data_IF_090897856257
#
_entry.id   IF_090897856257
#
_cell.length_a   1.000
_cell.length_b   1.000
_cell.length_c   1.000
_cell.angle_alpha   90.00
_cell.angle_beta   90.00
_cell.angle_gamma   90.00
#
_symmetry.space_group_name_H-M   'P 1'
#
loop_
_entity.id
_entity.type
_entity.pdbx_description
1 polymer ?
#
# COMPACT_ATOMS: atom_id res chain seq x y z
N UNK A 1 2.56 -7.96 -2.80
CA UNK A 1 3.42 -6.61 -2.42
C UNK A 1 3.09 -5.37 -3.08
N UNK A 2 2.59 -4.66 -2.84
CA UNK A 2 2.70 -2.89 -3.17
C UNK A 2 3.82 -2.23 -3.44
N UNK A 3 4.51 -2.11 -4.44
CA UNK A 3 5.92 -1.57 -4.06
C UNK A 3 5.78 -0.01 -4.48
N UNK A 4 6.08 0.90 -3.50
CA UNK A 4 5.63 2.22 -3.97
C UNK A 4 7.08 2.64 -4.51
N UNK A 5 6.72 2.79 -6.16
CA UNK A 5 7.89 3.75 -6.70
C UNK A 5 7.70 5.11 -6.49
N UNK A 6 8.70 5.44 -5.76
CA UNK A 6 8.72 7.12 -5.25
C UNK A 6 8.71 7.31 -6.78
N UNK A 7 7.39 8.16 -7.15
CA UNK A 7 7.67 9.47 -7.92
C UNK A 7 8.35 10.70 -6.95
N UNK A 8 10.02 11.00 -8.10
CA UNK A 8 10.42 12.17 -7.63
C UNK A 8 9.78 13.33 -7.00
N UNK A 9 9.72 13.41 -5.39
CA UNK A 9 8.97 14.31 -4.96
C UNK A 9 10.14 15.21 -5.43
N UNK A 10 10.37 16.38 -6.59
CA UNK A 10 10.58 17.55 -6.76
C UNK A 10 11.12 18.67 -5.31
N UNK A 11 12.12 18.70 -4.74
CA UNK A 11 12.27 19.52 -3.36
C UNK A 11 11.76 21.00 -3.80
N UNK A 12 10.33 21.39 -3.37
CA UNK A 12 10.16 22.58 -3.28
C UNK A 12 10.90 23.24 -2.49
N UNK A 13 12.02 24.02 -3.20
CA UNK A 13 13.23 25.46 -2.49
C UNK A 13 11.80 25.73 -1.88
N UNK A 14 11.67 26.20 -0.29
CA UNK A 14 10.79 27.27 0.32
C UNK A 14 11.70 28.41 0.37
N UNK A 15 11.90 29.11 -0.94
CA UNK A 15 12.60 30.72 -1.14
C UNK A 15 12.05 31.32 0.50
N UNK A 16 12.48 31.83 1.22
CA UNK A 16 12.16 32.59 2.47
C UNK A 16 11.87 33.69 1.86
N UNK A 17 10.58 34.37 1.60
CA UNK A 17 10.74 35.70 1.22
C UNK A 17 10.82 36.79 2.44
N UNK A 18 11.62 37.40 2.68
CA UNK A 18 11.89 38.69 3.98
C UNK A 18 10.78 39.54 3.41
N UNK A 19 9.87 39.76 4.28
CA UNK A 19 8.60 40.86 4.44
C UNK A 19 9.27 41.56 5.39
N UNK A 20 10.19 42.54 5.12
CA UNK A 20 10.94 43.38 5.18
C UNK A 20 9.92 44.83 5.42
N UNK A 21 9.16 45.45 5.89
CA UNK A 21 8.68 47.02 6.26
C UNK A 21 9.28 48.30 4.84
N UNK A 22 8.13 48.84 4.65
CA UNK A 22 7.90 49.99 4.02
C UNK A 22 6.64 50.77 4.46
N UNK A 23 6.22 50.96 5.67
CA UNK A 23 5.19 52.00 5.60
C UNK A 23 5.44 53.35 5.06
N UNK A 24 4.80 54.46 4.48
CA UNK A 24 4.84 55.64 4.40
C UNK A 24 5.59 56.99 3.43
N UNK A 25 5.02 56.98 2.64
CA UNK A 25 4.67 58.51 2.21
C UNK A 25 5.69 59.63 1.61
N UNK A 26 4.49 60.46 1.04
CA UNK A 26 5.28 61.82 0.06
C UNK A 26 6.51 62.27 -0.54
N UNK A 27 6.13 62.39 -2.01
CA UNK A 27 6.71 63.33 -2.49
C UNK A 27 8.16 64.12 -2.58
N UNK A 28 8.44 64.18 -4.11
CA UNK A 28 8.99 65.22 -4.64
C UNK A 28 10.63 65.51 -3.86
N UNK A 29 11.83 66.15 -5.10
CA UNK A 29 11.92 66.19 -6.01
C UNK A 29 13.15 65.99 -6.68
N UNK A 30 13.20 65.84 -8.11
CA UNK A 30 14.09 66.01 -9.02
C UNK A 30 15.41 67.04 -8.90
N UNK A 31 16.67 65.81 -8.85
CA UNK A 31 17.70 65.83 -8.42
C UNK A 31 18.70 65.78 -9.73
N UNK A 32 19.26 66.72 -10.71
CA UNK A 32 19.78 66.30 -12.01
C UNK A 32 20.78 65.06 -11.13
N UNK A 33 21.22 64.01 -12.43
CA UNK A 33 22.34 63.34 -12.27
C UNK A 33 23.44 63.36 -13.35
N UNK A 34 24.56 63.27 -13.07
CA UNK A 34 25.82 63.40 -13.71
C UNK A 34 25.37 62.46 -14.71
N UNK A 35 25.76 62.63 -16.16
CA UNK A 35 26.48 61.55 -16.90
C UNK A 35 27.48 61.09 -16.54
N UNK A 36 27.53 60.06 -15.96
CA UNK A 36 28.68 58.76 -15.58
C UNK A 36 28.72 57.63 -17.20
N UNK A 37 29.55 58.30 -18.02
CA UNK A 37 29.96 57.12 -18.93
C UNK A 37 31.08 56.58 -18.31
N UNK A 38 30.61 55.25 -17.57
CA UNK A 38 31.57 54.36 -17.42
C UNK A 38 31.17 52.99 -18.11
N UNK A 39 32.10 53.00 -19.09
CA UNK A 39 32.16 51.80 -19.72
C UNK A 39 32.37 50.41 -19.21
N UNK A 40 30.86 49.63 -19.39
CA UNK A 40 31.06 48.65 -18.55
C UNK A 40 31.85 47.31 -18.95
N UNK A 41 32.96 46.81 -17.53
CA UNK A 41 33.89 45.87 -17.62
C UNK A 41 32.85 44.83 -18.33
N UNK A 42 33.36 44.39 -19.65
CA UNK A 42 32.76 43.08 -20.20
C UNK A 42 33.05 41.76 -18.98
N UNK A 43 32.72 41.46 -17.96
CA UNK A 43 32.47 40.44 -17.39
C UNK A 43 31.86 39.43 -18.21
N UNK A 44 32.48 38.31 -18.85
CA UNK A 44 31.90 37.35 -19.11
C UNK A 44 30.94 36.88 -18.06
N UNK A 45 29.63 36.44 -18.44
CA UNK A 45 29.28 35.44 -17.36
C UNK A 45 29.42 34.77 -16.47
N UNK A 46 29.94 34.51 -15.25
CA UNK A 46 30.06 33.60 -14.76
C UNK A 46 30.03 32.20 -15.20
N UNK A 47 31.22 31.05 -15.24
CA UNK A 47 30.63 29.93 -16.25
C UNK A 47 29.86 29.16 -15.09
N UNK A 48 28.61 29.07 -15.29
CA UNK A 48 27.40 28.26 -14.60
C UNK A 48 28.15 26.89 -14.55
N UNK A 49 29.16 26.63 -14.16
CA UNK A 49 29.50 25.24 -14.49
C UNK A 49 28.15 24.23 -13.94
N UNK A 50 28.39 23.39 -14.74
CA UNK A 50 27.05 22.22 -14.80
C UNK A 50 27.14 21.58 -13.37
N UNK A 51 25.92 21.47 -13.05
CA UNK A 51 25.44 21.26 -11.82
C UNK A 51 26.16 19.89 -11.53
N UNK A 52 27.25 19.74 -10.52
CA UNK A 52 27.56 18.26 -10.55
C UNK A 52 26.42 17.33 -10.25
N UNK A 53 26.17 16.29 -10.68
CA UNK A 53 25.23 15.13 -10.92
C UNK A 53 25.50 14.65 -9.66
N UNK A 54 24.61 14.73 -8.44
CA UNK A 54 24.61 13.93 -7.41
C UNK A 54 24.25 12.62 -7.48
N UNK A 55 25.26 11.92 -6.60
CA UNK A 55 25.05 10.36 -6.35
C UNK A 55 23.42 9.55 -6.78
N UNK A 56 23.62 9.04 -7.77
CA UNK A 56 22.29 8.21 -8.09
C UNK A 56 21.60 7.56 -7.36
N UNK A 57 20.24 7.51 -6.92
CA UNK A 57 19.73 6.86 -6.19
C UNK A 57 19.64 5.18 -6.51
N UNK A 58 19.83 4.37 -5.47
CA UNK A 58 20.16 2.76 -6.23
C UNK A 58 18.61 2.36 -5.14
N UNK A 59 18.40 2.46 -4.50
CA UNK A 59 17.34 2.17 -3.51
C UNK A 59 16.05 2.86 -4.12
N UNK A 60 14.74 2.39 -3.80
CA UNK A 60 13.57 3.26 -3.43
C UNK A 60 12.26 2.17 -2.07
N UNK A 61 12.39 3.05 -1.06
CA UNK A 61 11.51 2.29 0.05
C UNK A 61 10.15 3.17 0.36
N UNK A 62 9.51 1.90 1.05
CA UNK A 62 8.27 2.50 1.01
C UNK A 62 7.54 1.59 2.41
N UNK A 63 6.69 1.56 3.14
CA UNK A 63 6.03 1.58 4.20
C UNK A 63 4.90 2.23 4.09
N UNK A 64 3.64 1.06 4.36
CA UNK A 64 2.52 1.34 4.42
C UNK A 64 1.85 0.99 5.27
N UNK A 65 1.12 1.55 6.27
CA UNK A 65 0.69 0.65 7.44
C UNK A 65 -1.30 1.56 7.10
N UNK A 66 -1.83 0.57 6.70
CA UNK A 66 -3.30 1.00 6.28
C UNK A 66 -4.09 -0.20 7.22
N UNK A 67 -5.45 0.62 7.04
CA UNK A 67 -6.55 -0.44 6.92
C UNK A 67 -7.56 -0.48 5.82
N UNK A 68 -7.95 -1.84 5.50
CA UNK A 68 -8.63 -1.65 4.09
C UNK A 68 -9.60 -2.51 4.85
N UNK A 69 -10.71 -1.89 4.08
CA UNK A 69 -12.17 -2.57 3.92
C UNK A 69 -12.19 -2.96 2.99
N UNK A 70 -13.72 -3.57 2.57
CA UNK A 70 -13.61 -4.67 1.14
C UNK A 70 -15.29 -4.21 1.29
N UNK A 71 -16.25 -3.28 1.48
CA UNK A 71 -17.63 -3.17 1.29
C UNK A 71 -18.01 -4.28 0.87
N UNK A 72 -18.11 -4.67 -0.34
CA UNK A 72 -18.87 -5.61 -1.57
C UNK A 72 -18.38 -7.10 -0.90
N UNK A 73 -17.61 -6.88 0.22
CA UNK A 73 -17.31 -8.37 0.66
C UNK A 73 -18.16 -8.66 2.42
N UNK A 74 -19.63 -7.76 2.46
CA UNK A 74 -20.26 -8.14 3.76
C UNK A 74 -19.27 -6.89 4.67
N UNK A 75 -18.54 -5.63 3.86
CA UNK A 75 -18.12 -4.84 5.01
C UNK A 75 -16.67 -5.32 5.58
N UNK A 76 -16.14 -6.38 5.24
CA UNK A 76 -14.78 -6.54 5.73
C UNK A 76 -13.94 -6.05 6.26
N UNK A 77 -12.96 -5.62 7.00
CA UNK A 77 -12.10 -4.32 7.60
C UNK A 77 -10.88 -4.98 7.86
N UNK A 78 -9.84 -4.36 7.91
CA UNK A 78 -8.43 -5.28 8.93
C UNK A 78 -6.95 -4.53 8.59
N UNK A 79 -6.08 -4.28 8.91
CA UNK A 79 -4.87 -3.67 9.01
C UNK A 79 -4.36 -4.54 7.86
N UNK A 80 -3.69 -3.47 6.90
CA UNK A 80 -2.73 -4.01 6.17
C UNK A 80 -1.86 -3.46 5.63
N UNK A 81 -0.20 -4.35 6.03
CA UNK A 81 1.39 -4.03 5.95
C UNK A 81 1.78 -3.95 4.88
N UNK A 82 2.37 -2.90 4.17
CA UNK A 82 3.03 -3.28 2.41
C UNK A 82 4.31 -2.66 2.87
N UNK A 83 5.48 -3.22 3.21
CA UNK A 83 6.49 -2.86 3.06
C UNK A 83 7.53 -3.33 1.95
N UNK A 84 8.01 -2.76 1.03
CA UNK A 84 8.89 -2.51 -0.26
C UNK A 84 9.61 -1.88 -0.55
N UNK A 85 11.11 -2.37 -0.49
CA UNK A 85 12.53 -1.90 -0.83
C UNK A 85 12.67 -2.31 -2.22
N UNK A 86 13.31 -2.03 -3.20
CA UNK A 86 13.55 -2.26 -4.21
C UNK A 86 14.81 -1.61 -5.03
N UNK A 87 15.18 -2.60 -5.46
CA UNK A 87 16.68 -2.22 -6.45
C UNK A 87 16.77 -1.27 -7.51
N UNK A 88 16.85 -0.62 -7.40
CA UNK A 88 16.35 0.38 -9.09
C UNK A 88 17.37 -0.40 -10.23
N UNK A 89 18.34 -0.85 -9.41
CA UNK A 89 19.02 -1.18 -10.94
C UNK A 89 18.21 -2.45 -11.52
N UNK A 90 17.46 -3.11 -10.84
CA UNK A 90 16.59 -4.28 -11.36
C UNK A 90 15.45 -3.55 -12.06
N UNK A 91 14.99 -2.26 -12.01
CA UNK A 91 13.95 -1.79 -12.93
C UNK A 91 14.18 -1.88 -14.19
N UNK A 92 14.09 -3.06 -15.39
CA UNK A 92 14.34 -3.15 -16.46
C UNK A 92 12.79 -2.62 -17.27
N UNK A 93 11.64 -2.23 -16.65
CA UNK A 93 10.72 -2.14 -17.52
C UNK A 93 10.06 -0.79 -17.14
N UNK A 94 10.02 0.53 -18.10
CA UNK A 94 9.55 1.78 -18.15
C UNK A 94 8.28 1.88 -17.84
N UNK A 95 7.78 2.25 -17.53
CA UNK A 95 6.19 3.02 -17.22
C UNK A 95 5.73 2.86 -18.86
N UNK A 96 4.27 2.24 -19.26
CA UNK A 96 3.50 2.35 -19.91
C UNK A 96 2.93 3.57 -20.06
N UNK A 97 2.72 4.22 -18.67
CA UNK A 97 2.19 5.73 -18.66
C UNK A 97 2.60 6.16 -17.47
N UNK A 98 3.52 7.64 -17.35
CA UNK A 98 3.58 8.77 -16.36
C UNK A 98 3.01 10.01 -17.04
N UNK A 99 2.15 10.09 -15.97
CA UNK A 99 2.40 11.77 -16.19
C UNK A 99 3.23 12.93 -14.96
N UNK A 100 3.99 12.05 -14.13
CA UNK A 100 4.75 12.84 -13.98
C UNK A 100 6.01 13.37 -14.64
N UNK A 101 6.39 12.73 -16.02
CA UNK A 101 7.41 13.15 -16.76
C UNK A 101 6.70 14.77 -17.21
N UNK A 102 8.03 15.79 -17.12
CA UNK A 102 7.46 16.48 -17.29
C UNK A 102 7.01 17.20 -18.67
N UNK A 103 7.33 16.09 -19.59
CA UNK A 103 6.49 16.43 -21.02
C UNK A 103 4.79 15.67 -21.15
N UNK A 104 4.52 15.34 -20.03
CA UNK A 104 2.93 15.06 -19.28
C UNK A 104 2.48 15.94 -19.02
N UNK A 105 0.89 16.63 -19.74
CA UNK A 105 0.40 17.52 -19.38
C UNK A 105 -0.53 17.65 -18.34
N UNK A 106 -0.43 16.80 -17.24
CA UNK A 106 -1.18 16.00 -16.11
C UNK A 106 -0.59 16.43 -15.08
N UNK A 107 -1.22 17.51 -13.80
CA UNK A 107 -0.46 17.87 -12.79
C UNK A 107 -1.62 16.20 -11.45
N UNK A 108 -0.45 15.61 -12.00
CA UNK A 108 -1.35 14.21 -10.71
C UNK A 108 -0.05 13.52 -10.93
N UNK A 109 0.28 12.61 -10.09
CA UNK A 109 1.58 11.43 -10.62
C UNK A 109 0.46 10.03 -10.39
N UNK A 110 0.05 9.71 -11.65
CA UNK A 110 -0.34 8.44 -12.27
C UNK A 110 0.80 7.49 -13.38
N UNK A 111 1.13 6.57 -12.53
CA UNK A 111 2.09 5.44 -13.28
C UNK A 111 1.57 3.99 -13.52
N UNK A 112 1.48 3.76 -14.69
CA UNK A 112 1.19 2.56 -14.99
C UNK A 112 2.55 1.75 -16.04
N UNK A 113 3.16 0.18 -15.02
CA UNK A 113 3.73 -0.31 -15.55
C UNK A 113 2.81 -1.65 -16.07
N UNK A 114 3.17 -1.98 -16.99
CA UNK A 114 2.73 -3.48 -17.81
C UNK A 114 3.53 -4.19 -18.19
N UNK A 115 3.84 -5.71 -17.20
CA UNK A 115 4.86 -6.55 -17.52
C UNK A 115 4.35 -7.65 -18.32
N UNK A 116 4.67 -8.33 -19.36
CA UNK A 116 4.97 -9.60 -20.01
C UNK A 116 5.33 -11.02 -19.61
N UNK A 117 4.24 -11.67 -18.66
CA UNK A 117 5.13 -12.75 -18.14
C UNK A 117 6.32 -13.68 -18.83
N UNK A 118 7.10 -13.97 -18.29
CA UNK A 118 8.42 -14.70 -18.49
C UNK A 118 9.24 -13.88 -19.16
N UNK A 119 9.32 -12.75 -19.48
CA UNK A 119 10.10 -11.82 -20.24
C UNK A 119 10.30 -10.70 -19.86
N UNK A 120 9.35 -9.95 -18.56
CA UNK A 120 9.38 -8.74 -17.73
C UNK A 120 10.09 -9.50 -16.28
N UNK A 121 10.87 -9.07 -15.71
CA UNK A 121 10.75 -8.91 -13.81
C UNK A 121 10.37 -8.12 -13.57
N UNK A 122 9.61 -7.84 -12.09
CA UNK A 122 9.20 -7.36 -11.67
C UNK A 122 10.36 -6.55 -10.73
N UNK A 123 10.86 -5.14 -10.52
CA UNK A 123 11.64 -4.65 -9.02
C UNK A 123 12.14 -5.74 -8.57
N UNK A 124 13.14 -6.35 -8.26
CA UNK A 124 14.19 -7.03 -7.35
C UNK A 124 13.28 -6.58 -5.54
N UNK A 125 12.59 -7.11 -4.72
CA UNK A 125 12.52 -6.55 -3.53
C UNK A 125 14.08 -7.01 -3.01
N UNK A 126 14.48 -6.17 -1.95
CA UNK A 126 15.84 -6.28 -1.24
C UNK A 126 15.57 -6.08 0.49
N UNK A 127 16.30 -6.92 0.89
CA UNK A 127 16.28 -6.66 2.58
C UNK A 127 17.00 -5.30 3.18
N UNK A 128 16.36 -4.29 3.82
CA UNK A 128 16.97 -3.51 4.19
C UNK A 128 16.94 -3.54 5.90
N UNK A 129 16.82 -4.55 6.18
CA UNK A 129 17.02 -4.66 7.77
C UNK A 129 15.22 -4.98 8.13
N UNK A 130 15.00 -4.87 9.08
CA UNK A 130 13.55 -5.29 10.18
C UNK A 130 12.66 -4.12 10.30
N UNK A 131 11.89 -3.82 10.18
CA UNK A 131 10.85 -2.81 10.40
C UNK A 131 10.13 -3.01 11.45
N UNK A 132 10.12 -2.15 12.54
CA UNK A 132 9.32 -2.05 13.78
C UNK A 132 7.87 -1.15 13.38
N UNK A 133 6.84 -1.32 13.91
CA UNK A 133 5.91 -0.39 14.01
C UNK A 133 4.88 -0.60 15.27
N UNK A 134 4.83 0.90 15.53
CA UNK A 134 4.12 0.66 17.35
C UNK A 134 3.16 1.55 17.03
N UNK A 135 2.70 1.53 18.34
CA UNK A 135 1.04 2.45 18.57
C UNK A 135 0.20 1.93 17.39
N UNK A 136 -0.04 1.27 17.17
CA UNK A 136 -1.69 0.54 16.57
C UNK A 136 -1.86 0.37 17.31
N UNK A 137 -3.41 0.40 17.29
CA UNK A 137 -4.64 -0.08 18.48
C UNK A 137 -4.79 -1.87 19.06
N UNK A 138 -4.09 -2.26 17.43
CA UNK A 138 -3.74 -3.91 17.66
C UNK A 138 -2.05 -4.42 17.18
N UNK A 139 -1.92 -4.66 18.47
CA UNK A 139 -0.21 -4.39 18.39
C UNK A 139 0.49 -5.17 17.20
N UNK A 140 1.61 -5.16 16.57
CA UNK A 140 2.45 -5.88 16.32
C UNK A 140 3.84 -5.86 16.64
N UNK A 141 3.92 -7.15 17.10
CA UNK A 141 4.93 -7.28 18.24
C UNK A 141 5.79 -8.21 17.94
N UNK A 142 5.99 -8.48 17.15
CA UNK A 142 7.32 -9.28 15.99
C UNK A 142 7.63 -7.81 15.00
N UNK A 143 9.12 -7.23 14.79
CA UNK A 143 9.39 -6.75 13.70
C UNK A 143 9.23 -7.29 12.70
N UNK A 144 8.63 -6.69 11.61
CA UNK A 144 8.67 -7.34 10.40
C UNK A 144 10.09 -7.77 9.59
N UNK A 145 9.67 -8.14 9.03
CA UNK A 145 11.47 -9.34 8.51
C UNK A 145 11.15 -9.39 7.11
N UNK A 146 12.32 -9.27 6.16
CA UNK A 146 12.24 -9.70 4.99
C UNK A 146 12.22 -11.24 4.69
N UNK A 147 11.42 -12.20 4.07
CA UNK A 147 11.13 -13.98 3.98
C UNK A 147 12.10 -13.38 2.89
N UNK A 148 13.17 -13.96 2.76
CA UNK A 148 13.52 -14.47 1.71
C UNK A 148 13.07 -15.58 0.79
N UNK A 149 13.11 -16.58 1.64
CA UNK A 149 11.71 -17.57 0.65
C UNK A 149 10.71 -17.37 -0.07
N UNK A 150 9.90 -15.99 0.42
CA UNK A 150 9.02 -15.73 -0.01
C UNK A 150 9.26 -14.33 -1.08
N UNK A 151 10.70 -13.68 -0.80
CA UNK A 151 11.04 -12.26 -1.86
C UNK A 151 10.41 -11.44 -1.31
N UNK A 152 9.64 -11.21 -0.04
CA UNK A 152 9.24 -9.80 0.34
C UNK A 152 9.29 -9.95 2.06
N UNK A 153 8.70 -8.68 2.41
CA UNK A 153 8.73 -8.57 3.78
C UNK A 153 7.49 -9.11 4.71
N UNK A 154 7.50 -9.79 5.60
CA UNK A 154 6.07 -10.08 6.84
C UNK A 154 6.57 -9.89 8.10
N UNK A 155 5.32 -9.59 8.94
CA UNK A 155 5.39 -9.15 10.23
C UNK A 155 4.76 -10.17 11.11
N UNK A 156 5.47 -11.30 10.94
CA UNK A 156 4.76 -12.86 11.48
C UNK A 156 5.18 -12.84 12.79
N UNK A 157 4.49 -12.96 13.75
CA UNK A 157 4.28 -12.66 15.02
C UNK A 157 4.37 -14.30 15.61
N UNK A 158 4.03 -15.24 15.39
CA UNK A 158 4.18 -16.35 15.58
C UNK A 158 4.50 -17.81 14.66
N UNK A 159 5.42 -18.41 14.26
CA UNK A 159 5.71 -19.83 13.59
C UNK A 159 5.76 -21.00 14.63
N UNK A 160 5.41 -22.02 13.82
CA UNK A 160 6.07 -23.69 14.57
C UNK A 160 5.63 -24.34 13.33
N UNK A 161 6.18 -25.18 13.99
CA UNK A 161 5.71 -26.52 13.54
C UNK A 161 3.78 -27.35 14.18
N UNK A 162 3.61 -28.21 12.73
CA UNK A 162 2.32 -28.70 13.00
C UNK A 162 2.54 -30.24 13.26
N UNK A 163 2.19 -30.79 14.44
CA UNK A 163 2.57 -32.18 14.67
C UNK A 163 1.48 -32.87 14.48
N UNK A 164 1.69 -34.76 14.64
CA UNK A 164 1.05 -35.23 13.73
C UNK A 164 -0.76 -35.20 14.88
N UNK A 165 -0.35 -34.88 16.10
CA UNK A 165 -2.06 -34.56 16.89
C UNK A 165 -2.33 -33.20 16.70
N UNK A 166 -2.42 -32.15 15.82
CA UNK A 166 -2.62 -31.33 15.50
C UNK A 166 -4.11 -31.48 14.68
N UNK A 167 -5.15 -30.26 14.78
CA UNK A 167 -6.22 -31.13 13.55
C UNK A 167 -6.95 -29.88 13.39
N UNK A 168 -7.39 -29.79 11.53
CA UNK A 168 -8.51 -29.11 11.53
C UNK A 168 -10.11 -29.63 11.80
N UNK A 169 -11.16 -28.90 12.10
CA UNK A 169 -12.31 -29.38 12.24
C UNK A 169 -13.20 -28.37 11.93
N UNK A 170 -13.85 -29.27 10.94
CA UNK A 170 -15.10 -28.37 10.02
C UNK A 170 -16.37 -27.91 11.47
N UNK A 171 -17.07 -26.88 10.63
CA UNK A 171 -18.03 -26.52 11.78
C UNK A 171 -19.21 -27.30 11.72
N UNK A 172 -19.48 -28.57 10.30
CA UNK A 172 -20.36 -29.39 10.35
C UNK A 172 -20.04 -30.32 11.17
N UNK A 173 -18.84 -30.74 11.66
CA UNK A 173 -18.39 -32.16 12.76
C UNK A 173 -18.67 -31.82 13.84
N UNK A 174 -18.59 -30.46 14.62
CA UNK A 174 -18.70 -30.01 15.77
C UNK A 174 -20.79 -29.57 16.07
N UNK A 175 -20.61 -29.67 17.59
CA UNK A 175 -21.83 -29.17 18.00
C UNK A 175 -22.53 -28.12 17.10
N UNK A 176 -23.91 -27.94 17.25
CA UNK A 176 -24.08 -26.26 16.19
C UNK A 176 -23.78 -25.39 17.32
N UNK A 177 -23.57 -24.39 16.89
CA UNK A 177 -23.45 -22.80 17.71
C UNK A 177 -21.89 -23.17 18.23
N UNK A 178 -21.19 -24.12 18.05
CA UNK A 178 -19.64 -24.30 18.29
C UNK A 178 -19.24 -23.22 17.89
N UNK A 179 -18.93 -22.75 16.83
CA UNK A 179 -18.29 -21.93 16.05
C UNK A 179 -19.48 -21.72 14.84
N UNK A 180 -18.77 -20.56 14.16
CA UNK A 180 -20.19 -19.78 13.19
C UNK A 180 -19.92 -20.44 11.67
N UNK A 181 -21.24 -20.70 11.37
CA UNK A 181 -21.13 -21.32 9.80
C UNK A 181 -20.24 -20.79 8.82
N UNK A 182 -19.63 -21.63 7.87
CA UNK A 182 -18.23 -21.58 7.09
C UNK A 182 -17.15 -21.61 7.74
N UNK A 183 -16.88 -21.72 8.86
CA UNK A 183 -15.33 -21.35 9.85
C UNK A 183 -14.78 -23.08 9.65
N UNK A 184 -13.86 -22.76 10.12
CA UNK A 184 -13.39 -24.66 11.08
C UNK A 184 -12.50 -23.97 12.21
N UNK A 185 -12.48 -25.30 13.23
CA UNK A 185 -11.90 -24.82 14.34
C UNK A 185 -10.21 -25.78 14.05
N UNK A 186 -9.03 -25.23 13.83
CA UNK A 186 -8.03 -25.15 14.49
C UNK A 186 -7.22 -25.35 15.45
N UNK A 187 -6.88 -26.36 15.71
CA UNK A 187 -5.75 -26.62 17.14
C UNK A 187 -4.94 -26.81 16.87
N UNK A 188 -3.35 -26.35 17.40
CA UNK A 188 -2.25 -25.90 17.52
C UNK A 188 -1.52 -26.45 18.66
N UNK A 189 -1.33 -27.49 19.19
CA UNK A 189 -0.75 -27.91 20.72
C UNK A 189 0.59 -27.07 20.66
N UNK A 190 1.15 -26.76 19.89
CA UNK A 190 2.50 -26.25 20.15
C UNK A 190 2.48 -24.78 19.71
N UNK A 191 1.00 -23.77 19.97
CA UNK A 191 0.73 -22.64 19.85
C UNK A 191 0.06 -21.92 20.58
N UNK A 192 0.35 -20.64 21.34
CA UNK A 192 -0.59 -20.09 22.28
C UNK A 192 -0.97 -18.49 21.49
N UNK A 193 -2.55 -18.51 20.83
CA UNK A 193 -3.09 -17.91 20.30
C UNK A 193 -3.46 -16.85 21.68
N UNK A 194 -4.07 -15.93 21.28
CA UNK A 194 -4.56 -14.46 22.18
C UNK A 194 -5.41 -13.55 21.00
N UNK A 195 -5.55 -12.52 21.97
CA UNK A 195 -6.54 -11.85 21.28
C UNK A 195 -6.46 -10.86 20.71
N UNK A 196 -5.22 -10.77 20.13
CA UNK A 196 -4.24 -9.98 19.50
C UNK A 196 -4.37 -11.22 18.41
N UNK A 197 -4.69 -12.06 18.12
CA UNK A 197 -4.49 -12.77 16.57
C UNK A 197 -5.76 -12.50 15.88
N UNK A 198 -6.35 -12.55 16.71
CA UNK A 198 -7.91 -12.26 16.24
C UNK A 198 -7.94 -11.26 14.68
N UNK A 199 -8.10 -11.32 13.71
CA UNK A 199 -7.79 -10.45 12.45
C UNK A 199 -6.19 -9.88 12.04
N UNK A 200 -5.94 -11.37 12.58
CA UNK A 200 -4.55 -11.51 11.71
C UNK A 200 -4.77 -13.05 10.61
N UNK A 201 -3.98 -13.09 9.75
CA UNK A 201 -3.84 -14.55 8.76
C UNK A 201 -3.15 -15.37 9.64
N UNK A 202 -3.54 -16.42 9.67
CA UNK A 202 -2.71 -17.64 9.75
C UNK A 202 -2.71 -18.60 8.32
N UNK A 203 -0.87 -18.54 7.85
CA UNK A 203 -0.65 -19.58 7.05
C UNK A 203 -0.67 -20.69 7.49
N UNK A 204 -1.10 -21.69 6.46
CA UNK A 204 -1.11 -23.42 7.20
C UNK A 204 -0.65 -24.08 5.85
N UNK A 205 0.60 -25.14 6.02
CA UNK A 205 0.99 -26.36 5.33
C UNK A 205 1.11 -27.21 6.15
N UNK A 206 0.62 -28.12 5.37
CA UNK A 206 1.34 -29.89 5.75
C UNK A 206 -0.02 -30.99 6.20
N UNK A 207 -1.41 -29.98 5.92
CA UNK A 207 -2.41 -30.89 5.78
C UNK A 207 -2.85 -31.88 4.80
N UNK A 208 -3.05 -33.37 5.03
CA UNK A 208 -3.23 -33.70 3.94
C UNK A 208 -4.60 -33.53 3.02
N UNK A 209 -5.64 -32.87 3.13
CA UNK A 209 -6.48 -31.97 2.46
C UNK A 209 -5.95 -30.32 1.94
N UNK A 210 -5.92 -30.34 0.49
CA UNK A 210 -5.85 -28.87 0.00
C UNK A 210 -6.24 -28.20 0.31
N UNK A 211 -7.83 -28.33 0.67
CA UNK A 211 -8.19 -26.90 1.46
C UNK A 211 -7.94 -26.56 2.93
N UNK A 212 -7.39 -27.48 3.69
CA UNK A 212 -7.07 -27.06 4.79
C UNK A 212 -5.60 -26.34 4.84
N UNK A 213 -4.79 -26.23 3.23
CA UNK A 213 -3.58 -25.67 3.79
C UNK A 213 -3.84 -23.91 3.15
N UNK A 214 -3.19 -23.09 2.84
CA UNK A 214 -3.50 -22.23 2.69
C UNK A 214 -3.25 -20.77 3.81
N UNK A 215 -3.66 -19.58 3.42
CA UNK A 215 -3.97 -18.42 4.31
C UNK A 215 -5.17 -18.08 4.78
N UNK A 216 -5.46 -18.64 5.53
CA UNK A 216 -6.78 -18.21 6.26
C UNK A 216 -7.33 -17.08 7.05
N UNK A 217 -7.81 -15.83 7.35
CA UNK A 217 -8.15 -14.69 8.37
C UNK A 217 -8.81 -15.59 9.90
N UNK A 218 -8.16 -15.20 10.65
CA UNK A 218 -8.18 -16.05 11.99
C UNK A 218 -9.84 -14.89 12.67
N UNK A 219 -11.08 -15.17 12.65
CA UNK A 219 -11.98 -14.46 12.87
C UNK A 219 -12.86 -14.84 14.58
N UNK A 220 -12.07 -16.21 15.25
CA UNK A 220 -12.31 -16.07 16.56
C UNK A 220 -11.11 -16.76 17.54
N UNK A 221 -11.15 -16.67 18.32
CA UNK A 221 -10.13 -17.64 19.37
C UNK A 221 -11.30 -19.29 19.76
N UNK A 222 -10.60 -20.05 19.55
CA UNK A 222 -11.11 -21.19 20.78
C UNK A 222 -11.46 -21.40 21.77
N UNK A 223 -11.86 -22.85 22.34
CA UNK A 223 -11.88 -22.92 23.99
C UNK A 223 -10.32 -22.78 24.71
N UNK A 224 -9.79 -23.27 23.99
CA UNK A 224 -8.65 -23.26 24.38
C UNK A 224 -7.40 -22.26 23.76
N UNK A 225 -6.48 -22.02 24.43
CA UNK A 225 -5.10 -21.07 24.04
C UNK A 225 -4.82 -21.61 22.74
N UNK A 226 -4.35 -23.00 22.66
CA UNK A 226 -4.01 -23.56 21.27
C UNK A 226 -5.10 -23.89 19.81
N UNK A 227 -5.80 -22.87 19.74
CA UNK A 227 -6.83 -23.18 19.13
C UNK A 227 -7.32 -21.91 18.90
N UNK A 228 -7.50 -21.42 17.60
CA UNK A 228 -7.91 -20.37 16.64
C UNK A 228 -9.34 -21.06 15.93
N UNK A 229 -10.32 -19.88 15.03
CA UNK A 229 -11.40 -20.06 14.57
C UNK A 229 -11.20 -19.75 13.61
N UNK A 230 -10.37 -20.18 12.41
CA UNK A 230 -10.93 -19.40 10.87
C UNK A 230 -11.83 -19.38 9.47
N UNK A 231 -11.80 -18.30 8.96
CA UNK A 231 -12.85 -18.41 7.99
C UNK A 231 -12.49 -19.49 6.61
N UNK A 232 -12.89 -20.74 6.60
CA UNK A 232 -12.76 -21.05 5.83
C UNK A 232 -13.77 -22.89 5.25
N UNK A 233 -14.51 -22.56 4.40
CA UNK A 233 -15.98 -22.66 3.96
C UNK A 233 -15.76 -24.17 3.24
N UNK A 234 -14.24 -24.54 2.77
CA UNK A 234 -13.92 -25.18 2.40
C UNK A 234 -13.39 -26.77 3.01
N UNK A 235 -13.46 -26.09 4.40
CA UNK A 235 -12.93 -27.08 5.81
C UNK A 235 -13.04 -28.30 5.57
N UNK A 236 -11.89 -29.69 5.60
CA UNK A 236 -12.64 -30.99 5.71
C UNK A 236 -11.62 -31.52 7.04
N UNK A 237 -12.46 -31.67 8.57
CA UNK A 237 -12.18 -32.11 9.49
C UNK A 237 -11.20 -33.28 9.23
N UNK A 238 -10.04 -33.61 9.40
CA UNK A 238 -8.72 -34.56 9.56
C UNK A 238 -7.44 -33.69 10.51
N UNK A 239 -6.70 -35.03 10.80
CA UNK A 239 -5.60 -34.82 11.43
C UNK A 239 -4.27 -34.33 10.82
N UNK A 240 -3.39 -33.34 11.15
CA UNK A 240 -2.42 -32.95 10.13
C UNK A 240 -1.29 -34.71 10.30
N UNK A 241 -0.98 -34.89 8.94
CA UNK A 241 0.25 -35.60 8.69
C UNK A 241 1.57 -35.40 9.34
N UNK A 242 1.67 -34.90 10.12
CA UNK A 242 3.26 -35.12 10.77
C UNK A 242 4.13 -34.03 10.72
N UNK A 243 3.89 -33.08 9.45
CA UNK A 243 5.15 -32.82 8.95
C UNK A 243 4.95 -31.32 8.44
N UNK A 244 4.22 -30.51 9.54
CA UNK A 244 3.69 -28.84 8.98
C UNK A 244 3.89 -27.66 9.46
N UNK A 245 3.62 -26.44 8.75
CA UNK A 245 4.07 -25.69 9.47
C UNK A 245 2.84 -24.34 9.73
N UNK A 246 3.29 -23.36 10.88
CA UNK A 246 1.92 -22.37 10.62
C UNK A 246 2.99 -21.37 10.90
N UNK A 247 1.89 -20.11 10.18
CA UNK A 247 2.93 -18.91 10.93
C UNK A 247 1.49 -17.94 10.91
N UNK A 248 1.50 -16.87 11.88
CA UNK A 248 0.37 -16.25 12.19
C UNK A 248 1.03 -14.68 11.76
N UNK A 249 0.76 -14.09 10.55
CA UNK A 249 1.05 -12.74 9.96
C UNK A 249 -0.04 -11.38 10.73
N UNK A 250 0.40 -10.70 11.25
CA UNK A 250 0.39 -9.31 11.01
C UNK A 250 0.48 -8.41 9.39
N UNK A 251 -1.22 -7.56 9.40
CA UNK A 251 -1.09 -6.51 8.44
C UNK A 251 -1.63 -7.19 6.81
N UNK A 252 -2.31 -8.24 6.85
CA UNK A 252 -2.47 -9.14 5.76
C UNK A 252 -3.97 -9.03 5.75
N UNK A 253 -5.09 -8.40 6.04
CA UNK A 253 -6.23 -8.07 6.24
C UNK A 253 -6.55 -7.01 4.52
N UNK A 254 -7.76 -7.13 3.90
CA UNK A 254 -8.89 -7.24 5.30
C UNK A 254 -9.22 -8.71 5.92
N UNK A 255 -10.14 -8.18 7.30
CA UNK A 255 -10.21 -9.81 7.50
C UNK A 255 -12.07 -9.53 7.60
N UNK A 256 -13.06 -10.75 7.87
CA UNK A 256 -14.21 -10.81 8.02
C UNK A 256 -14.61 -10.24 10.09
N UNK A 257 -13.32 -10.56 10.86
CA UNK A 257 -13.13 -9.76 11.85
C UNK A 257 -13.83 -8.09 12.17
N UNK A 258 -13.61 -7.57 10.87
CA UNK A 258 -13.36 -5.99 11.01
C UNK A 258 -12.41 -5.38 12.73
N UNK A 259 -11.94 -5.60 12.59
CA UNK A 259 -10.76 -4.96 13.55
C UNK A 259 -10.36 -3.61 13.26
N UNK A 260 -10.65 -2.28 13.89
CA UNK A 260 -10.11 -1.11 13.26
C UNK A 260 -9.04 -1.11 14.12
N UNK A 261 -7.48 -0.61 13.31
CA UNK A 261 -6.08 -1.14 13.99
C UNK A 261 -5.25 0.22 13.93
N UNK A 262 -5.87 1.28 13.38
CA UNK A 262 -5.52 2.97 13.40
C UNK A 262 -6.14 3.68 14.33
N UNK A 263 -6.99 3.05 15.36
CA UNK A 263 -7.92 3.89 15.61
C UNK A 263 -8.24 5.46 14.99
N UNK A 264 -9.24 6.50 15.73
CA UNK A 264 -9.35 7.65 14.82
C UNK A 264 -8.78 8.92 14.81
N UNK A 265 -7.23 8.55 14.46
CA UNK A 265 -6.47 8.65 14.00
C UNK A 265 -5.98 10.31 14.61
N UNK A 266 -5.90 10.01 15.95
CA UNK A 266 -5.44 10.74 16.96
C UNK A 266 -3.98 10.30 17.48
N UNK A 267 -3.79 9.11 17.30
CA UNK A 267 -2.24 8.89 18.03
C UNK A 267 -1.08 8.28 17.00
N UNK A 268 -0.70 8.99 16.60
CA UNK A 268 0.23 8.57 15.63
C UNK A 268 1.37 7.24 15.43
N UNK A 269 1.23 6.97 14.83
CA UNK A 269 2.08 5.32 14.08
C UNK A 269 3.41 5.78 14.23
N UNK A 270 3.98 4.66 15.03
CA UNK A 270 5.69 4.96 15.06
C UNK A 270 6.22 3.54 14.11
N UNK A 271 6.71 4.48 12.56
CA UNK A 271 7.57 2.93 12.34
C UNK A 271 8.87 3.50 12.14
N UNK A 272 9.69 2.43 12.73
CA UNK A 272 11.18 2.55 12.78
C UNK A 272 11.38 1.31 11.83
N UNK A 273 12.73 1.83 11.02
CA UNK A 273 13.30 0.59 10.37
C UNK A 273 14.77 0.54 11.09
N UNK A 274 15.43 -0.69 11.27
CA UNK A 274 16.53 -0.67 12.21
C UNK A 274 17.54 -1.87 11.90
N UNK A 275 18.69 -2.05 12.16
CA UNK A 275 19.28 -3.30 12.05
C UNK A 275 20.75 -3.02 11.16
N UNK A 276 20.61 -1.96 9.85
CA UNK A 276 21.66 -1.49 9.29
C UNK A 276 22.45 -2.70 8.54
N UNK A 277 21.82 -3.54 7.52
CA UNK A 277 22.31 -3.98 6.55
C UNK A 277 22.27 -3.94 5.21
N UNK A 278 21.43 -2.96 4.88
CA UNK A 278 21.08 -1.96 3.69
C UNK A 278 21.82 -0.96 3.49
N UNK A 279 21.35 -0.11 2.47
CA UNK A 279 21.59 1.45 1.64
C UNK A 279 21.09 2.24 2.17
N UNK A 280 19.70 1.93 2.67
CA UNK A 280 18.72 2.81 3.66
C UNK A 280 19.39 3.23 4.72
N UNK A 281 19.78 4.22 5.17
CA UNK A 281 20.23 4.49 6.61
C UNK A 281 19.03 4.24 7.56
N UNK A 282 19.25 3.72 8.65
CA UNK A 282 18.04 3.48 9.96
C UNK A 282 17.46 4.87 10.13
N UNK A 283 16.00 4.93 10.35
CA UNK A 283 15.04 5.67 10.93
C UNK A 283 14.36 5.37 11.70
N UNK A 284 13.37 6.67 12.28
CA UNK A 284 12.76 6.43 13.21
C UNK A 284 11.69 8.09 13.24
N UNK A 285 10.25 7.16 12.29
CA UNK A 285 9.30 8.62 12.27
C UNK A 285 8.11 8.28 12.71
N UNK A 286 7.19 9.23 13.08
CA UNK A 286 6.16 9.18 13.30
C UNK A 286 5.23 9.90 12.21
N UNK A 287 3.96 8.73 11.84
CA UNK A 287 2.91 9.14 10.42
C UNK A 287 1.94 9.36 11.19
N UNK A 288 0.58 10.54 11.16
CA UNK A 288 -0.54 10.36 11.24
C UNK A 288 -1.48 9.49 10.38
N UNK A 289 -2.18 8.68 10.85
CA UNK A 289 -3.47 7.98 9.87
C UNK A 289 -4.36 8.91 9.69
N UNK A 290 -4.52 8.81 8.26
CA UNK A 290 -5.86 9.62 8.12
C UNK A 290 -7.07 9.17 7.43
N UNK A 291 -7.87 9.54 7.43
CA UNK A 291 -9.12 9.01 6.95
C UNK A 291 -10.08 7.90 7.73
N UNK A 292 -9.89 7.76 9.30
CA UNK A 292 -11.11 7.09 9.89
C UNK A 292 -12.82 7.36 9.92
N UNK A 293 -13.43 6.80 9.47
CA UNK A 293 -14.29 6.80 8.70
C UNK A 293 -14.51 7.03 7.13
N UNK A 294 -13.43 7.26 7.04
CA UNK A 294 -13.19 7.09 5.11
C UNK A 294 -14.04 5.99 4.66
N UNK A 295 -14.90 6.88 3.59
CA UNK A 295 -16.10 6.65 2.46
C UNK A 295 -16.21 7.42 1.21
N UNK A 296 -15.87 6.35 0.13
CA UNK A 296 -16.17 7.14 -1.13
C UNK A 296 -17.70 7.48 -1.19
N UNK A 297 -18.10 8.40 -2.06
CA UNK A 297 -19.26 8.76 -2.73
C UNK A 297 -19.97 7.83 -3.19
N UNK A 298 -21.09 8.05 -2.82
CA UNK A 298 -22.23 6.83 -4.11
C UNK A 298 -21.53 7.16 -5.58
N UNK A 299 -21.46 8.29 -6.28
CA UNK A 299 -21.28 8.05 -7.39
C UNK A 299 -19.60 7.11 -8.31
N UNK A 300 -18.83 7.49 -7.11
CA UNK A 300 -17.82 7.08 -7.33
C UNK A 300 -17.67 5.39 -6.71
N UNK A 301 -18.05 5.07 -5.93
CA UNK A 301 -17.90 3.79 -4.90
C UNK A 301 -18.44 2.81 -5.92
N UNK A 302 -19.21 2.86 -7.15
CA UNK A 302 -19.44 2.04 -8.06
C UNK A 302 -17.99 1.61 -8.71
N UNK A 303 -17.73 2.38 -8.65
CA UNK A 303 -16.18 2.04 -9.70
C UNK A 303 -14.91 1.51 -9.10
N UNK A 304 -14.87 0.80 -7.76
CA UNK A 304 -13.89 -0.12 -7.14
C UNK A 304 -14.77 -1.81 -7.56
N UNK A 305 -15.95 -1.83 -7.95
CA UNK A 305 -16.37 -3.16 -8.57
C UNK A 305 -16.81 -3.36 -9.96
N UNK A 306 -17.36 -1.80 -10.73
CA UNK A 306 -17.05 -2.29 -11.43
C UNK A 306 -16.60 -1.10 -12.46
N UNK A 307 -15.39 -1.01 -12.55
CA UNK A 307 -14.25 0.15 -12.82
C UNK A 307 -14.86 0.48 -14.75
N UNK A 308 -15.04 1.50 -15.28
CA UNK A 308 -15.01 1.06 -16.42
C UNK A 308 -14.29 0.71 -17.49
N UNK A 309 -14.46 -0.22 -18.62
CA UNK A 309 -13.87 -0.81 -19.13
C UNK A 309 -13.55 -0.24 -20.72
N UNK A 310 -13.99 0.42 -21.15
CA UNK A 310 -14.07 1.31 -22.35
C UNK A 310 -12.90 2.66 -22.77
N UNK A 311 -12.25 2.46 -21.61
CA UNK A 311 -10.53 3.17 -21.90
C UNK A 311 -11.16 4.37 -21.18
N UNK A 312 -12.64 5.29 -20.85
CA UNK A 312 -12.67 6.36 -20.40
C UNK A 312 -12.00 6.40 -18.89
N UNK A 313 -11.57 7.64 -18.61
CA UNK A 313 -11.12 7.84 -17.21
C UNK A 313 -12.08 7.98 -16.00
N UNK A 314 -11.29 7.30 -14.57
CA UNK A 314 -11.86 6.49 -13.27
C UNK A 314 -11.74 7.47 -12.36
N UNK A 315 -12.84 8.13 -11.57
CA UNK A 315 -12.63 9.40 -10.22
C UNK A 315 -13.00 8.21 -9.74
N UNK A 316 -12.64 8.36 -8.32
CA UNK A 316 -12.55 8.29 -7.02
C UNK A 316 -12.46 9.65 -5.76
N UNK A 317 -13.41 9.26 -4.89
CA UNK A 317 -13.93 10.87 -4.65
C UNK A 317 -14.68 10.28 -3.27
N UNK A 318 -14.26 11.35 -2.51
CA UNK A 318 -15.34 11.37 -0.71
C UNK A 318 -15.86 12.55 -0.80
N UNK A 319 -15.92 13.07 -1.56
CA UNK A 319 -16.69 14.64 -1.66
C UNK A 319 -18.20 14.72 -1.52
N UNK A 320 -18.59 14.09 -2.47
CA UNK A 320 -19.92 13.75 -3.19
C UNK A 320 -20.97 13.72 -1.71
N UNK A 321 -22.23 13.17 -2.21
CA UNK A 321 -23.19 12.08 -1.72
C UNK A 321 -22.71 11.47 -1.38
N UNK A 322 -23.22 11.31 0.45
CA UNK A 322 -22.79 10.19 1.22
C UNK A 322 -21.13 9.94 1.25
N UNK A 323 -20.38 10.52 0.91
CA UNK A 323 -18.92 10.55 0.71
C UNK A 323 -18.44 11.30 1.90
N UNK A 324 -17.48 10.57 3.08
CA UNK A 324 -16.91 11.15 4.02
C UNK A 324 -15.43 10.56 3.74
N UNK A 325 -14.57 11.65 3.96
CA UNK A 325 -13.49 11.86 3.76
C UNK A 325 -12.40 11.50 5.36
N UNK A 326 -13.10 11.20 6.01
CA UNK A 326 -12.76 10.86 7.37
C UNK A 326 -11.59 12.05 8.28
N UNK A 327 -11.72 11.06 9.32
CA UNK A 327 -10.63 12.32 10.23
C UNK A 327 -9.21 12.99 9.03
N UNK A 328 -8.97 14.18 9.73
CA UNK A 328 -8.19 14.66 8.94
C UNK A 328 -6.99 15.78 10.09
N UNK A 329 -6.25 15.01 10.79
CA UNK A 329 -5.70 15.82 11.33
C UNK A 329 -4.22 16.13 10.58
N UNK A 330 -3.65 15.46 9.54
CA UNK A 330 -2.33 15.60 9.49
C UNK A 330 -1.89 16.73 8.20
N UNK A 331 -0.84 17.04 8.08
CA UNK A 331 -0.03 18.43 7.48
C UNK A 331 0.11 17.81 5.56
N UNK A 332 0.49 16.36 5.78
CA UNK A 332 0.26 15.72 4.06
C UNK A 332 -0.84 15.24 3.87
N UNK A 333 -1.92 15.44 3.19
CA UNK A 333 -3.23 14.74 2.94
C UNK A 333 -2.92 14.54 1.11
N UNK A 334 -2.98 13.22 1.15
CA UNK A 334 -3.47 12.74 -0.44
C UNK A 334 -4.33 11.62 -0.37
N UNK A 335 -4.76 11.40 -1.44
CA UNK A 335 -6.11 10.09 -2.13
C UNK A 335 -5.11 9.54 -2.83
N UNK A 336 -4.83 8.32 -2.79
CA UNK A 336 -3.83 7.21 -3.85
C UNK A 336 -4.74 6.11 -4.41
N UNK A 337 -4.73 5.80 -5.95
CA UNK A 337 -5.43 5.08 -6.24
C UNK A 337 -4.05 4.00 -6.44
N UNK A 338 -4.27 2.52 -6.28
CA UNK A 338 -3.54 1.51 -6.46
C UNK A 338 -4.20 0.08 -6.90
N UNK A 339 -3.43 -0.09 -7.83
CA UNK A 339 -4.02 -1.78 -8.16
C UNK A 339 -2.69 -2.39 -9.29
N UNK A 340 -3.98 -3.87 -9.27
CA UNK A 340 -3.35 -5.06 -10.20
C UNK A 340 -4.05 -5.58 -10.95
N UNK A 341 -3.66 -5.85 -12.52
CA UNK A 341 -4.36 -6.98 -13.39
C UNK A 341 -4.00 -8.27 -12.60
N UNK A 342 -5.21 -9.55 -13.22
CA UNK A 342 -4.44 -10.57 -14.23
C UNK A 342 -5.34 -10.69 -15.09
N UNK A 343 -4.89 -11.65 -15.96
CA UNK A 343 -5.40 -12.20 -18.08
C UNK A 343 -5.77 -13.59 -17.26
N UNK A 344 -5.52 -14.30 -16.18
CA UNK A 344 -6.00 -15.82 -16.30
C UNK A 344 -7.36 -15.85 -15.93
N UNK A 345 -8.13 -17.25 -15.85
CA UNK A 345 -9.31 -17.41 -15.63
C UNK A 345 -9.66 -17.10 -14.47
N UNK A 346 -10.99 -16.53 -14.12
CA UNK A 346 -11.33 -16.10 -12.93
C UNK A 346 -12.80 -17.06 -13.28
N UNK A 347 -13.64 -17.26 -14.07
CA UNK A 347 -14.32 -18.21 -13.46
C UNK A 347 -14.90 -19.32 -12.47
N UNK A 348 -15.68 -18.84 -12.07
CA UNK A 348 -16.13 -19.70 -10.69
C UNK A 348 -15.45 -19.33 -9.53
N UNK A 349 -13.73 -18.65 -9.42
CA UNK A 349 -13.26 -17.88 -8.29
C UNK A 349 -14.28 -16.88 -7.45
N UNK A 350 -14.04 -17.04 -6.23
CA UNK A 350 -14.26 -15.56 -5.51
C UNK A 350 -14.31 -14.42 -6.04
N UNK A 351 -14.85 -13.30 -6.01
CA UNK A 351 -14.81 -11.95 -6.62
C UNK A 351 -13.14 -11.42 -6.20
N UNK A 352 -12.37 -11.92 -4.75
CA UNK A 352 -11.51 -11.07 -3.96
C UNK A 352 -10.23 -12.22 -4.96
N UNK A 353 -10.20 -13.21 -5.41
CA UNK A 353 -9.16 -13.91 -5.87
C UNK A 353 -8.50 -13.29 -7.18
N UNK A 354 -7.22 -12.98 -7.24
CA UNK A 354 -6.33 -12.74 -8.50
C UNK A 354 -5.24 -13.94 -8.77
N UNK A 355 -5.79 -15.09 -9.75
CA UNK A 355 -4.87 -15.86 -10.13
C UNK A 355 -3.76 -15.16 -10.88
N UNK A 356 -2.76 -16.35 -10.97
CA UNK A 356 -1.28 -15.64 -11.03
C UNK A 356 -1.81 -14.76 -13.02
N UNK A 357 -1.18 -13.81 -13.51
CA UNK A 357 -1.38 -13.81 -14.69
C UNK A 357 -0.71 -14.96 -15.26
N UNK A 358 -0.96 -15.01 -16.76
CA UNK A 358 -0.71 -15.79 -17.90
C UNK A 358 0.10 -15.20 -19.02
N UNK A 359 -0.20 -14.38 -19.75
CA UNK A 359 0.44 -13.32 -20.56
C UNK A 359 0.86 -11.83 -19.94
N UNK A 360 0.23 -11.14 -19.85
CA UNK A 360 0.52 -9.40 -19.53
C UNK A 360 -0.58 -9.43 -17.87
N UNK A 361 0.09 -8.16 -17.25
CA UNK A 361 -0.99 -7.80 -16.57
C UNK A 361 -0.07 -6.35 -16.26
N UNK A 362 -1.24 -5.42 -15.60
CA UNK A 362 -0.72 -4.01 -15.27
C UNK A 362 -0.68 -4.05 -13.67
N UNK A 363 0.16 -2.84 -13.27
CA UNK A 363 0.25 -2.39 -12.07
C UNK A 363 0.13 -0.94 -12.46
N UNK A 364 -0.87 -0.27 -11.54
CA UNK A 364 -1.26 1.17 -11.38
C UNK A 364 -1.05 1.98 -10.32
N UNK A 365 -0.78 3.34 -10.05
CA UNK A 365 -0.69 3.77 -9.06
C UNK A 365 -1.23 5.13 -9.55
N UNK A 366 -2.02 5.86 -9.51
CA UNK A 366 -2.67 7.61 -9.22
C UNK A 366 -2.51 8.08 -7.72
N UNK A 367 -2.44 9.57 -7.44
CA UNK A 367 -2.37 10.40 -6.54
C UNK A 367 -3.33 11.44 -6.77
N UNK A 368 -3.97 12.11 -6.03
CA UNK A 368 -3.73 13.06 -6.03
C UNK A 368 -3.22 13.94 -6.48
N UNK A 369 -3.76 15.32 -7.32
CA UNK A 369 -2.16 16.56 -6.75
C UNK A 369 -2.60 16.84 -5.64
N UNK A 370 -1.64 17.82 -5.41
CA UNK A 370 -1.42 18.74 -4.07
C UNK A 370 -2.38 19.96 -3.62
N UNK A 371 -3.41 19.86 -2.51
CA UNK A 371 -4.12 20.56 -2.90
C UNK A 371 -6.14 20.30 -3.20
N UNK A 372 -6.10 18.89 -3.74
CA UNK A 372 -7.27 18.34 -4.26
C UNK A 372 -7.09 16.93 -3.69
N UNK A 373 -6.99 16.65 -2.45
CA UNK A 373 -7.10 15.68 -1.54
C UNK A 373 -7.91 14.76 -1.16
N UNK A 374 -9.03 15.33 -2.08
CA UNK A 374 -10.52 14.60 -1.71
C UNK A 374 -10.86 13.74 -2.61
N UNK A 375 -10.15 13.99 -4.08
CA UNK A 375 -10.32 13.02 -5.15
C UNK A 375 -9.29 12.36 -6.17
N UNK A 376 -8.85 11.45 -7.19
CA UNK A 376 -8.06 10.99 -7.51
C UNK A 376 -8.53 10.39 -8.58
N UNK A 377 -8.13 10.45 -9.71
CA UNK A 377 -8.34 10.53 -11.17
C UNK A 377 -7.64 9.59 -11.86
N UNK A 378 -7.96 8.06 -12.39
CA UNK A 378 -7.14 7.30 -13.43
C UNK A 378 -7.29 8.24 -14.63
N UNK A 379 -6.35 8.93 -15.31
CA UNK A 379 -6.78 9.79 -16.55
C UNK A 379 -6.90 8.32 -18.00
N UNK A 380 -7.62 8.71 -18.82
CA UNK A 380 -7.92 7.64 -20.12
C UNK A 380 -6.79 6.91 -20.69
N UNK A 381 -5.80 7.80 -20.46
CA UNK A 381 -4.57 7.01 -21.17
C UNK A 381 -3.92 6.32 -19.96
N UNK A 382 -4.13 6.36 -18.81
CA UNK A 382 -3.76 5.16 -17.59
C UNK A 382 -4.59 3.98 -17.61
N UNK A 383 -6.30 4.76 -17.64
CA UNK A 383 -6.83 3.34 -18.37
C UNK A 383 -6.81 2.92 -19.48
N UNK A 384 -6.16 2.75 -20.94
CA UNK A 384 -5.66 2.46 -22.04
C UNK A 384 -4.79 1.96 -22.02
N UNK A 385 -3.73 1.84 -20.99
CA UNK A 385 -2.72 0.81 -20.79
C UNK A 385 -2.78 -0.17 -19.61
N UNK A 386 -3.96 0.07 -18.79
CA UNK A 386 -4.32 -0.73 -18.08
C UNK A 386 -4.86 -1.75 -18.81
N UNK A 387 -5.74 -1.24 -19.62
CA UNK A 387 -7.30 -2.38 -20.36
C UNK A 387 -6.27 -2.85 -21.84
N UNK A 388 -5.02 -2.39 -21.97
CA UNK A 388 -4.09 -2.61 -23.04
C UNK A 388 -3.31 -4.19 -22.68
N UNK A 389 -3.80 -4.78 -21.73
CA UNK A 389 -3.20 -5.58 -20.69
C UNK A 389 -4.61 -6.99 -20.93
N UNK A 390 -5.48 -6.72 -21.94
CA UNK A 390 -6.60 -7.57 -21.69
C UNK A 390 -6.72 -8.57 -20.48
N UNK A 391 -7.14 -7.34 -19.33
CA UNK A 391 -6.97 -8.13 -18.39
C UNK A 391 -8.24 -8.77 -17.75
N UNK A 392 -8.96 -9.71 -17.19
CA UNK A 392 -9.69 -10.58 -16.52
C UNK A 392 -10.54 -9.84 -15.55
N UNK A 393 -9.62 -9.58 -14.81
CA UNK A 393 -9.57 -8.99 -13.13
C UNK A 393 -9.18 -7.82 -13.03
N UNK A 394 -9.32 -7.02 -11.93
CA UNK A 394 -8.73 -5.68 -12.21
C UNK A 394 -8.82 -5.67 -10.70
N UNK A 395 -7.66 -5.41 -9.58
CA UNK A 395 -8.17 -5.38 -8.32
C UNK A 395 -7.58 -3.52 -8.18
N UNK A 396 -8.56 -3.27 -7.28
CA UNK A 396 -8.76 -1.48 -6.99
C UNK A 396 -8.25 -1.09 -5.64
N UNK A 397 -7.79 -0.25 -5.23
CA UNK A 397 -7.46 -0.15 -4.22
C UNK A 397 -7.39 2.10 -4.11
N UNK A 398 -8.17 2.40 -2.74
CA UNK A 398 -8.06 3.51 -2.79
C UNK A 398 -8.12 3.83 -1.83
N UNK A 399 -7.21 4.98 -1.36
CA UNK A 399 -6.26 4.96 -0.12
C UNK A 399 -7.08 6.66 0.77
N UNK A 400 -6.99 6.63 1.60
CA UNK A 400 -6.85 8.09 2.07
C UNK A 400 -5.70 8.44 3.19
N UNK A 401 -4.61 8.86 3.05
CA UNK A 401 -3.50 8.73 3.95
C UNK A 401 -3.03 9.93 4.10
N UNK A 402 -1.76 9.95 5.17
CA UNK A 402 -1.10 10.60 5.98
C UNK A 402 0.35 10.28 5.69
N UNK A 403 1.18 11.21 5.20
CA UNK A 403 2.58 10.41 4.95
C UNK A 403 3.73 11.40 5.38
N UNK A 404 4.62 10.92 5.53
CA UNK A 404 6.65 11.72 5.53
C UNK A 404 7.35 10.50 4.76
N UNK A 405 8.66 11.31 4.80
CA UNK A 405 9.38 10.76 3.81
C UNK A 405 11.04 10.80 4.71
N UNK A 406 11.27 9.44 4.74
CA UNK A 406 12.87 8.81 5.41
C UNK A 406 13.80 9.01 4.80
N UNK A 407 15.06 9.08 4.80
CA UNK A 407 15.85 8.82 3.62
C UNK A 407 17.41 9.16 4.26
N UNK A 408 18.20 8.89 3.60
CA UNK A 408 19.79 9.28 3.75
C UNK A 408 19.75 10.37 3.86
N UNK A 409 20.58 11.15 5.03
CA UNK A 409 20.92 12.27 5.12
C UNK A 409 21.51 13.16 3.68
N UNK A 410 21.99 12.68 2.76
CA UNK A 410 22.05 12.99 1.48
C UNK A 410 20.52 12.43 0.54
N UNK A 411 19.51 12.15 1.05
CA UNK A 411 18.53 11.92 0.19
C UNK A 411 18.75 11.01 -0.92
N UNK A 412 20.14 10.08 -1.03
CA UNK A 412 20.07 9.60 -2.32
C UNK A 412 19.43 8.21 -1.98
N UNK A 413 18.94 7.76 -0.86
CA UNK A 413 17.80 6.67 -1.20
C UNK A 413 16.76 6.82 0.14
N UNK A 414 15.31 7.43 -0.59
CA UNK A 414 14.42 7.67 0.16
C UNK A 414 12.94 6.36 0.49
N UNK A 415 12.73 6.38 1.92
CA UNK A 415 11.40 5.77 2.24
C UNK A 415 10.37 6.32 2.38
N UNK A 416 9.20 6.55 1.21
CA UNK A 416 7.95 7.35 1.75
C UNK A 416 6.89 5.91 2.72
N UNK A 417 6.90 6.64 3.92
CA UNK A 417 6.20 5.92 4.82
C UNK A 417 4.56 6.75 5.24
N UNK A 418 3.77 5.86 5.08
CA UNK A 418 2.28 6.31 4.98
C UNK A 418 1.49 6.06 5.79
N UNK A 419 -0.03 6.51 6.14
CA UNK A 419 -0.35 5.78 6.79
C UNK A 419 -2.10 6.67 7.01
N UNK A 420 -2.96 5.57 6.80
CA UNK A 420 -4.53 5.99 6.59
C UNK A 420 -5.81 4.72 6.38
N UNK A 421 -6.45 5.09 5.91
CA UNK A 421 -7.72 4.02 5.63
C UNK A 421 -8.02 4.04 4.24
N UNK A 422 -8.64 3.01 3.78
CA UNK A 422 -9.00 2.23 2.19
C UNK A 422 -10.06 1.67 2.09
N UNK A 423 -10.27 2.04 0.98
CA UNK A 423 -11.38 1.19 0.05
C UNK A 423 -10.22 -0.68 -1.06
N UNK A 424 -10.90 -1.87 -0.59
CA UNK A 424 -10.25 -2.65 -1.84
C UNK A 424 -11.39 -2.81 -2.64
N UNK A 425 -11.77 -3.33 -4.22
CA UNK A 425 -12.33 -3.51 -4.84
C UNK A 425 -12.30 -4.49 -6.05
N UNK A 426 -13.05 -5.12 -6.11
CA UNK A 426 -12.62 -6.17 -7.36
C UNK A 426 -13.76 -6.01 -8.87
N UNK A 427 -13.23 -5.48 -9.95
CA UNK A 427 -13.78 -5.81 -11.02
C UNK A 427 -13.34 -6.79 -12.12
N UNK A 428 -14.90 -7.61 -12.18
CA UNK A 428 -14.22 -8.82 -13.76
C UNK A 428 -14.57 -8.15 -14.66
N UNK A 429 -13.78 -8.57 -15.39
CA UNK A 429 -14.39 -7.95 -17.39
C UNK A 429 -14.69 -8.59 -18.27
N UNK A 430 -15.65 -8.51 -18.46
CA UNK A 430 -16.30 -9.52 -19.54
C UNK A 430 -15.30 -9.75 -20.51
N UNK A 431 -14.76 -10.89 -21.24
CA UNK A 431 -14.10 -10.49 -22.63
C UNK A 431 -14.75 -10.23 -23.42
N UNK A 432 -14.91 -9.46 -24.37
CA UNK A 432 -14.68 -8.63 -25.15
C UNK A 432 -15.26 -9.83 -26.32
N UNK A 433 -17.28 -9.75 -26.64
CA UNK A 433 -17.44 -10.50 -27.71
C UNK A 433 -17.02 -11.10 -28.95
#
# INVERSE_FOLDING_TARGET
>A
MVALICAAALPLAAACGDDGDDDDDTTRPDASQPDIDAAAPDASPPDAGTPDAGPTSTRSGSIAVTEISAPQLGGISGMAVSISFIDLSTVTVAPAFDSTNPASPLAGGCTVTVYTVGTDSEPTEVDEGPVTIENTVHPIEAPCTFVSALGYYACIEQAGAIAATDAVTDDGSLPAGTIPANTALVTIAGATFDENDVGRYIQIAGFPTAANNGSFPIVALGQAATQVVIANPAAVSEAAGGDGSFSVISGAGPTPANRDALDDGTTPIKVSLGGNTGDVDDFSVMVQALGEGFQLDDETAGNLTAMPTDGSAVSFSCSGTNGDCGADTGVVKVMVISGKTTDADVTGLPPNTMPAPTTKYARFRCSSPSGAANSVTIPAEAMAAILGTNPTRIETRVFRMGGTIAGNADMTNATTVVAGHGHVGWTTVSSAP
#
